data_IF_362708443356
#
_entry.id   IF_362708443356
#
_cell.length_a   1.000
_cell.length_b   1.000
_cell.length_c   1.000
_cell.angle_alpha   90.00
_cell.angle_beta   90.00
_cell.angle_gamma   90.00
#
_symmetry.space_group_name_H-M   'P 1'
#
loop_
_entity.id
_entity.type
_entity.pdbx_description
1 polymer ?
#
# COMPACT_ATOMS: atom_id res chain seq x y z
N UNK A 1 -20.85 -28.91 -11.31
CA UNK A 1 -20.76 -28.70 -9.62
C UNK A 1 -19.64 -27.91 -9.21
N UNK A 2 -19.26 -26.68 -9.45
CA UNK A 2 -18.05 -26.33 -9.06
C UNK A 2 -17.78 -25.96 -7.64
N UNK A 3 -17.43 -26.76 -7.02
CA UNK A 3 -16.97 -26.74 -5.74
C UNK A 3 -15.65 -25.50 -5.64
N UNK A 4 -16.22 -24.47 -5.76
CA UNK A 4 -15.68 -23.59 -4.59
C UNK A 4 -14.79 -23.49 -3.61
N UNK A 5 -14.26 -24.38 -3.54
CA UNK A 5 -12.90 -24.48 -2.19
C UNK A 5 -12.99 -23.25 -1.78
N UNK A 6 -13.71 -22.96 -0.18
CA UNK A 6 -13.47 -21.92 0.42
C UNK A 6 -11.75 -21.96 0.90
N UNK A 7 -10.86 -22.06 0.21
CA UNK A 7 -9.35 -22.41 0.90
C UNK A 7 -9.23 -21.14 1.66
N UNK A 8 -9.44 -21.15 2.77
CA UNK A 8 -8.75 -19.72 3.93
C UNK A 8 -7.82 -19.14 3.10
N UNK A 9 -7.60 -17.82 3.15
CA UNK A 9 -6.62 -16.96 2.44
C UNK A 9 -5.39 -17.01 3.96
N UNK A 10 -4.24 -17.50 3.40
CA UNK A 10 -2.48 -17.35 4.01
C UNK A 10 -2.87 -16.91 5.18
N UNK A 11 -3.39 -15.42 5.48
CA UNK A 11 -3.70 -14.03 6.16
C UNK A 11 -4.81 -14.99 7.23
N UNK A 12 -6.13 -15.52 6.83
CA UNK A 12 -6.75 -15.49 7.82
C UNK A 12 -6.66 -17.16 8.37
N UNK A 13 -5.89 -18.01 7.53
CA UNK A 13 -5.71 -18.95 8.29
C UNK A 13 -4.60 -18.90 9.75
N UNK A 14 -3.46 -17.77 9.63
CA UNK A 14 -2.87 -17.38 9.99
C UNK A 14 -3.86 -16.57 11.68
N UNK A 15 -5.13 -15.57 11.56
CA UNK A 15 -5.61 -15.42 12.24
C UNK A 15 -6.38 -16.83 13.03
N UNK A 16 -7.11 -18.02 12.50
CA UNK A 16 -7.61 -19.03 12.89
C UNK A 16 -6.51 -19.37 13.69
N UNK A 17 -5.15 -19.54 13.68
CA UNK A 17 -4.13 -20.21 14.57
C UNK A 17 -3.63 -21.30 13.83
N UNK A 18 -3.84 -21.40 12.05
CA UNK A 18 -3.14 -22.36 11.54
C UNK A 18 -2.02 -21.61 11.12
N UNK A 19 -0.92 -22.39 11.21
CA UNK A 19 0.52 -21.83 11.69
C UNK A 19 0.93 -21.54 10.01
N UNK A 20 1.90 -21.03 10.27
CA UNK A 20 2.61 -20.47 8.80
C UNK A 20 2.49 -20.88 7.60
N UNK A 21 2.17 -20.91 6.41
CA UNK A 21 2.11 -21.19 5.44
C UNK A 21 3.59 -20.87 4.57
N UNK A 22 4.03 -21.95 4.06
CA UNK A 22 5.88 -22.39 3.50
C UNK A 22 6.18 -20.78 2.47
N UNK A 23 6.97 -19.74 2.43
CA UNK A 23 6.90 -18.72 1.69
C UNK A 23 7.14 -18.93 0.20
N UNK A 24 8.00 -20.52 0.20
CA UNK A 24 8.14 -21.37 -1.42
C UNK A 24 6.61 -21.18 -2.47
N UNK A 25 5.29 -21.61 -1.34
CA UNK A 25 4.37 -21.60 -2.03
C UNK A 25 3.81 -20.52 -2.13
N UNK A 26 3.67 -19.84 -0.94
CA UNK A 26 3.27 -18.18 -1.30
C UNK A 26 3.64 -17.60 -2.82
N UNK A 27 5.29 -17.92 -3.00
CA UNK A 27 6.08 -16.87 -4.35
C UNK A 27 5.86 -17.98 -5.65
N UNK A 28 5.27 -18.96 -5.30
CA UNK A 28 4.98 -19.87 -6.58
C UNK A 28 3.63 -19.83 -6.94
N UNK A 29 2.77 -19.38 -5.65
CA UNK A 29 1.16 -19.31 -6.57
C UNK A 29 -0.09 -20.56 -5.88
N UNK A 30 0.59 -21.42 -5.16
CA UNK A 30 0.02 -22.61 -5.64
C UNK A 30 -0.50 -22.60 -3.55
N UNK A 31 -1.12 -22.09 -3.45
CA UNK A 31 -1.56 -21.89 -2.31
C UNK A 31 -3.01 -20.97 -2.51
N UNK A 32 -4.43 -21.58 -1.75
CA UNK A 32 -5.37 -20.78 -2.27
C UNK A 32 -5.38 -19.70 -1.39
N UNK A 33 -5.84 -18.25 -2.32
CA UNK A 33 -5.84 -17.27 -1.76
C UNK A 33 -6.42 -16.12 -2.52
N UNK A 34 -6.31 -14.77 -2.31
CA UNK A 34 -6.89 -13.65 -3.19
C UNK A 34 -5.98 -13.71 -4.56
N UNK A 35 -6.78 -13.25 -5.56
CA UNK A 35 -5.68 -13.01 -6.96
C UNK A 35 -4.04 -12.27 -6.90
N UNK A 36 -4.10 -11.82 -5.47
CA UNK A 36 -3.17 -10.94 -5.31
C UNK A 36 -2.06 -11.55 -4.49
N UNK A 37 -2.37 -12.71 -3.99
CA UNK A 37 -1.53 -13.76 -3.12
C UNK A 37 -1.12 -15.37 -4.07
N UNK A 38 -2.02 -15.65 -4.83
CA UNK A 38 -1.52 -16.62 -5.83
C UNK A 38 -0.99 -16.20 -6.94
N UNK A 39 -1.03 -14.49 -7.61
CA UNK A 39 -0.24 -14.43 -8.65
C UNK A 39 0.90 -13.03 -8.22
N UNK A 40 1.58 -13.33 -7.28
CA UNK A 40 2.64 -12.44 -6.65
C UNK A 40 3.75 -12.14 -7.97
N UNK A 41 4.41 -13.11 -8.54
CA UNK A 41 4.83 -12.69 -9.30
C UNK A 41 4.41 -12.44 -10.99
N UNK A 42 3.26 -12.41 -11.10
CA UNK A 42 2.61 -11.54 -12.26
C UNK A 42 2.57 -9.81 -12.04
N UNK A 43 2.02 -9.95 -10.57
CA UNK A 43 2.33 -8.47 -10.24
C UNK A 43 3.24 -7.80 -10.29
N UNK A 44 4.37 -8.52 -9.47
CA UNK A 44 5.76 -7.91 -9.09
C UNK A 44 6.26 -7.79 -11.10
N UNK A 45 6.03 -8.65 -12.12
CA UNK A 45 6.28 -8.19 -13.24
C UNK A 45 5.78 -7.09 -14.00
N UNK A 46 4.38 -7.12 -13.72
CA UNK A 46 2.99 -6.04 -13.74
C UNK A 46 3.50 -4.21 -13.39
N UNK A 47 3.85 -4.83 -12.46
CA UNK A 47 4.52 -3.27 -11.25
C UNK A 47 6.15 -2.95 -11.55
N UNK A 48 7.09 -3.99 -11.99
CA UNK A 48 8.20 -3.21 -12.63
C UNK A 48 7.69 -2.60 -13.92
N UNK A 49 6.77 -3.35 -14.71
CA UNK A 49 6.97 -3.15 -16.41
C UNK A 49 6.08 -1.57 -16.63
N UNK A 50 5.59 -1.48 -15.27
CA UNK A 50 4.66 0.18 -14.98
C UNK A 50 5.63 1.30 -14.41
N UNK A 51 6.94 0.68 -13.77
CA UNK A 51 7.41 1.52 -13.28
C UNK A 51 8.92 1.82 -14.61
N UNK A 52 9.01 0.96 -15.35
CA UNK A 52 9.82 1.63 -16.66
C UNK A 52 9.14 2.52 -17.82
N UNK A 53 8.05 1.79 -17.75
CA UNK A 53 7.03 3.24 -18.61
C UNK A 53 7.23 4.04 -17.79
N UNK A 54 7.82 4.46 -16.89
CA UNK A 54 7.62 5.55 -15.90
C UNK A 54 6.07 6.52 -15.65
N UNK A 55 4.91 5.62 -16.23
CA UNK A 55 3.65 5.64 -15.81
C UNK A 55 3.36 5.81 -14.03
N UNK A 56 3.97 5.64 -13.13
CA UNK A 56 4.13 5.31 -11.58
C UNK A 56 5.16 6.22 -11.05
N UNK A 57 5.09 7.00 -10.27
CA UNK A 57 6.40 7.43 -9.47
C UNK A 57 6.59 6.26 -7.98
N UNK A 58 7.77 5.60 -8.26
CA UNK A 58 8.62 4.52 -7.39
C UNK A 58 8.68 4.76 -6.36
N UNK A 59 8.39 6.08 -5.74
CA UNK A 59 8.33 6.22 -4.26
C UNK A 59 7.69 6.00 -4.03
N UNK A 60 5.77 5.97 -3.91
CA UNK A 60 4.87 5.76 -3.83
C UNK A 60 4.56 4.28 -3.26
N UNK A 61 5.14 3.37 -4.38
CA UNK A 61 4.79 2.06 -3.52
C UNK A 61 6.04 1.59 -2.59
N UNK A 62 7.10 1.98 -3.42
CA UNK A 62 8.38 1.70 -2.50
C UNK A 62 8.00 2.40 -0.54
N UNK A 63 7.41 3.65 -0.86
CA UNK A 63 7.62 4.33 0.94
C UNK A 63 6.30 3.41 1.27
N UNK A 64 5.38 2.83 0.51
CA UNK A 64 4.56 2.01 1.34
C UNK A 64 4.72 0.72 1.75
N UNK A 65 5.11 -0.42 1.22
CA UNK A 65 5.86 -1.19 1.39
C UNK A 65 6.84 -1.59 2.38
N UNK A 66 7.87 -0.18 2.10
CA UNK A 66 8.89 -0.25 3.29
C UNK A 66 8.22 -0.11 4.41
N UNK A 67 7.13 0.70 4.60
CA UNK A 67 6.52 0.99 5.91
C UNK A 67 5.71 -0.06 6.77
N UNK A 68 5.06 -0.82 5.72
CA UNK A 68 4.08 -1.83 6.38
C UNK A 68 5.56 -3.33 6.80
N UNK A 69 6.30 -3.36 5.74
CA UNK A 69 7.43 -4.34 6.26
C UNK A 69 8.22 -4.03 7.56
N UNK A 70 8.70 -2.60 7.80
CA UNK A 70 9.25 -1.84 9.06
C UNK A 70 8.53 -2.15 10.08
N UNK A 71 7.13 -1.89 10.05
CA UNK A 71 6.19 -1.92 11.45
C UNK A 71 5.93 -3.08 11.57
N UNK A 72 5.87 -4.59 10.84
CA UNK A 72 5.74 -5.52 10.99
C UNK A 72 6.65 -6.06 11.61
N UNK A 73 7.85 -5.82 11.09
CA UNK A 73 9.10 -6.21 11.62
C UNK A 73 9.35 -5.61 12.93
N UNK A 74 8.76 -4.30 13.07
CA UNK A 74 8.94 -4.10 15.14
C UNK A 74 7.61 -4.34 15.62
N UNK A 75 6.67 -4.81 14.90
CA UNK A 75 5.86 -5.91 15.84
C UNK A 75 6.33 -6.94 15.70
N UNK A 76 7.47 -7.94 15.54
CA UNK A 76 7.82 -9.21 15.78
C UNK A 76 7.27 -10.04 14.50
N UNK A 77 6.51 -10.09 13.75
CA UNK A 77 5.87 -10.45 13.06
C UNK A 77 6.65 -10.82 11.63
N UNK A 78 6.78 -12.11 10.68
CA UNK A 78 7.37 -12.16 9.35
C UNK A 78 6.81 -11.35 8.79
N UNK A 79 7.99 -10.24 8.64
CA UNK A 79 7.16 -9.06 7.35
C UNK A 79 7.10 -9.69 6.11
N UNK A 80 7.80 -10.63 5.60
CA UNK A 80 7.66 -11.46 4.20
C UNK A 80 6.24 -12.18 4.03
N UNK A 81 6.38 -12.67 4.94
CA UNK A 81 4.76 -12.97 5.28
C UNK A 81 3.57 -12.57 5.07
N UNK A 82 3.31 -11.22 5.54
CA UNK A 82 2.80 -10.24 5.59
C UNK A 82 2.67 -9.29 4.30
N UNK A 83 3.78 -9.13 3.56
CA UNK A 83 4.15 -8.62 2.33
C UNK A 83 3.34 -9.40 1.37
N UNK A 84 3.70 -10.77 1.56
CA UNK A 84 3.21 -11.83 -0.05
C UNK A 84 1.42 -12.19 0.65
N UNK A 85 1.42 -12.27 1.54
CA UNK A 85 -0.17 -12.49 2.23
C UNK A 85 -0.98 -11.71 2.47
N UNK A 86 -1.88 -11.64 1.97
CA UNK A 86 -3.16 -10.30 1.90
C UNK A 86 -3.10 -9.00 0.58
N UNK A 87 -2.20 -9.69 -0.45
CA UNK A 87 -2.84 -8.42 -1.61
C UNK A 87 -1.73 -6.86 -1.71
N UNK A 88 -1.27 -6.88 -0.70
CA UNK A 88 -0.55 -5.97 -0.27
C UNK A 88 0.23 -5.64 -1.51
N UNK A 89 1.00 -5.81 -2.80
CA UNK A 89 1.18 -5.81 -3.94
C UNK A 89 0.80 -5.10 -4.90
N UNK A 90 -0.28 -5.93 -4.56
CA UNK A 90 -1.46 -5.26 -5.68
C UNK A 90 -2.34 -3.88 -5.36
N UNK A 91 -2.67 -3.72 -3.77
CA UNK A 91 -2.52 -2.09 -3.48
C UNK A 91 -1.71 -1.57 -3.80
N UNK A 92 -0.49 -1.81 -3.33
CA UNK A 92 0.43 -0.86 -3.58
C UNK A 92 1.00 -0.53 -5.04
N UNK A 93 0.88 -1.35 -5.72
CA UNK A 93 1.23 -0.93 -7.75
C UNK A 93 0.36 -0.29 -8.47
N UNK A 94 -1.13 -0.52 -8.17
CA UNK A 94 -2.39 -0.60 -8.93
C UNK A 94 -3.02 0.20 -8.68
N UNK A 95 -3.35 0.53 -7.13
CA UNK A 95 -4.01 1.39 -6.17
C UNK A 95 -3.15 3.02 -5.74
N UNK A 96 -2.71 2.35 -4.74
CA UNK A 96 -2.13 3.49 -3.82
C UNK A 96 -1.39 4.42 -5.31
N UNK A 97 -1.22 4.00 -6.58
CA UNK A 97 -0.36 4.85 -7.25
C UNK A 97 -1.69 5.19 -8.65
N UNK A 98 -2.88 5.23 -8.15
CA UNK A 98 -4.04 6.25 -8.68
C UNK A 98 -3.72 7.29 -8.59
N UNK A 99 -3.63 8.16 -9.74
CA UNK A 99 -3.03 9.84 -9.81
C UNK A 99 -4.11 10.52 -9.48
N UNK A 100 -5.56 10.03 -9.56
CA UNK A 100 -6.77 11.04 -9.38
C UNK A 100 -7.05 11.22 -8.28
N UNK A 101 -6.71 10.08 -7.11
CA UNK A 101 -6.92 9.67 -5.64
C UNK A 101 -5.52 10.65 -4.83
N UNK A 102 -4.56 10.55 -5.52
CA UNK A 102 -3.56 10.82 -4.60
C UNK A 102 -2.85 12.33 -4.65
N UNK A 103 -2.07 12.73 -3.56
CA UNK A 103 -1.80 13.64 -3.68
C UNK A 103 -0.63 14.46 -4.49
N UNK A 104 -0.98 15.88 -5.51
CA UNK A 104 0.14 15.95 -6.62
C UNK A 104 1.64 15.70 -6.14
N UNK A 105 1.86 16.61 -5.13
CA UNK A 105 3.44 17.05 -4.39
C UNK A 105 4.03 15.69 -3.56
N UNK A 106 5.31 15.93 -4.27
CA UNK A 106 6.22 14.99 -3.82
C UNK A 106 6.50 14.51 -2.32
N UNK A 107 6.27 15.33 -1.68
CA UNK A 107 6.23 15.31 0.11
C UNK A 107 4.77 14.39 0.40
N UNK A 108 3.64 15.31 -0.07
CA UNK A 108 2.50 14.61 -0.10
C UNK A 108 2.57 13.31 -0.33
N UNK A 109 2.70 12.98 -1.25
CA UNK A 109 2.85 11.36 -1.93
C UNK A 109 3.76 10.36 -0.41
N UNK A 110 4.40 10.68 0.25
CA UNK A 110 5.64 10.31 0.70
C UNK A 110 4.89 10.28 2.05
N UNK A 111 4.17 11.17 2.95
CA UNK A 111 3.39 11.74 3.91
C UNK A 111 1.89 10.47 3.39
N UNK A 112 1.14 10.38 2.55
CA UNK A 112 0.20 9.30 1.87
C UNK A 112 0.56 8.27 2.15
N UNK A 113 1.42 7.69 1.55
CA UNK A 113 2.21 6.04 1.34
C UNK A 113 2.06 5.90 3.00
N UNK A 114 2.98 6.81 4.02
CA UNK A 114 3.28 6.17 4.91
C UNK A 114 2.35 5.99 5.95
N UNK A 115 1.27 6.81 5.72
CA UNK A 115 -0.11 6.92 6.71
C UNK A 115 -0.98 5.87 5.86
N UNK A 116 -0.90 5.37 4.82
CA UNK A 116 -1.84 4.53 4.41
C UNK A 116 -1.04 3.25 4.57
N UNK A 117 0.39 2.83 5.46
CA UNK A 117 0.66 1.94 5.41
C UNK A 117 0.84 1.43 6.60
N UNK A 118 0.70 2.86 7.92
CA UNK A 118 0.59 2.85 9.26
C UNK A 118 -0.88 1.80 8.99
N UNK A 119 -2.01 2.38 8.59
CA UNK A 119 -3.87 1.92 8.58
C UNK A 119 -3.69 0.61 8.14
N UNK A 120 -2.94 0.17 7.08
CA UNK A 120 -2.88 -1.37 6.94
C UNK A 120 -2.70 -1.91 8.10
N UNK A 121 -0.94 -1.58 8.74
CA UNK A 121 -0.95 -2.62 9.85
C UNK A 121 -2.14 -2.54 10.66
N UNK A 122 -2.36 -1.46 11.26
CA UNK A 122 -3.68 -1.56 12.41
C UNK A 122 -4.85 -2.22 12.14
N UNK A 123 -5.39 -2.13 10.46
CA UNK A 123 -6.37 -2.97 10.61
C UNK A 123 -6.02 -3.92 10.27
N UNK A 124 -5.02 -4.76 10.00
CA UNK A 124 -4.40 -6.34 9.78
C UNK A 124 -4.30 -7.04 11.16
N UNK A 125 -3.87 -5.71 12.10
CA UNK A 125 -3.80 -6.28 13.68
C UNK A 125 -5.07 -6.85 14.14
N UNK A 126 -5.77 -5.59 14.31
CA UNK A 126 -7.13 -5.67 14.53
C UNK A 126 -8.34 -6.50 13.87
N UNK A 127 -8.27 -6.35 12.46
CA UNK A 127 -9.62 -6.92 11.89
C UNK A 127 -8.54 -8.31 10.76
N UNK A 128 -7.54 -8.89 10.99
CA UNK A 128 -7.40 -9.93 10.21
C UNK A 128 -7.80 -10.40 8.81
N UNK A 129 -8.53 -9.13 8.21
CA UNK A 129 -8.43 -9.59 6.89
C UNK A 129 -7.66 -9.02 6.05
N UNK A 130 -7.17 -10.29 4.40
CA UNK A 130 -6.32 -9.40 3.27
C UNK A 130 -7.05 -8.21 2.91
N UNK A 131 -8.33 -7.74 2.96
CA UNK A 131 -9.04 -6.52 2.38
C UNK A 131 -8.37 -5.24 3.18
N UNK A 132 -7.85 -5.05 4.43
CA UNK A 132 -7.28 -3.97 5.15
C UNK A 132 -6.68 -2.93 4.29
N UNK A 133 -5.72 -3.39 3.07
CA UNK A 133 -5.41 -2.77 2.19
C UNK A 133 -6.49 -2.19 1.34
N UNK A 134 -6.97 -2.41 0.94
CA UNK A 134 -8.23 -1.41 0.49
C UNK A 134 -9.05 -0.50 0.93
N UNK A 135 -9.09 -0.75 2.45
CA UNK A 135 -9.90 -0.06 2.97
C UNK A 135 -8.76 1.28 3.86
N UNK A 136 -7.77 0.99 4.02
CA UNK A 136 -6.47 1.80 4.38
C UNK A 136 -6.25 3.15 3.47
N UNK A 137 -6.28 2.14 1.80
CA UNK A 137 -6.14 3.41 0.94
C UNK A 137 -8.03 4.15 0.68
N UNK A 138 -8.33 3.55 0.74
CA UNK A 138 -10.11 4.51 1.17
C UNK A 138 -10.26 5.45 2.09
N UNK A 139 -9.46 5.19 2.81
CA UNK A 139 -9.47 6.18 4.38
C UNK A 139 -8.20 7.58 3.82
N UNK A 140 -7.42 6.82 3.20
CA UNK A 140 -6.12 7.78 2.74
C UNK A 140 -5.94 8.65 2.00
N UNK A 141 -7.26 7.92 0.68
CA UNK A 141 -7.65 9.02 -0.09
C UNK A 141 -8.65 10.16 0.32
N UNK A 142 -9.70 10.01 0.98
CA UNK A 142 -10.17 10.62 1.99
C UNK A 142 -9.58 12.17 2.70
N UNK A 143 -8.62 11.86 2.78
CA UNK A 143 -7.27 12.41 3.77
C UNK A 143 -6.66 13.42 2.88
N UNK A 144 -6.41 12.85 1.69
CA UNK A 144 -5.59 13.51 0.20
C UNK A 144 -5.66 14.82 0.12
N UNK A 145 -7.34 15.72 0.49
CA UNK A 145 -7.47 16.87 0.50
C UNK A 145 -6.42 17.68 1.61
N UNK A 146 -6.59 17.23 2.64
CA UNK A 146 -6.32 17.58 3.91
C UNK A 146 -4.61 17.59 3.81
N UNK A 147 -3.58 16.22 3.13
CA UNK A 147 -2.71 16.40 3.11
C UNK A 147 -1.75 17.33 2.24
N UNK A 148 -2.93 17.72 0.58
CA UNK A 148 -2.37 18.29 -0.32
C UNK A 148 -2.66 19.96 0.48
N UNK A 149 -3.79 20.02 1.36
CA UNK A 149 -3.51 21.96 1.84
C UNK A 149 -2.63 21.61 2.68
N UNK A 150 -2.24 20.93 3.54
CA UNK A 150 -1.04 20.87 4.44
C UNK A 150 0.24 21.05 3.67
N UNK A 151 0.47 20.30 2.63
CA UNK A 151 1.48 20.05 1.97
C UNK A 151 2.02 21.17 0.84
N UNK A 152 0.98 22.15 0.41
CA UNK A 152 1.14 23.22 -0.59
C UNK A 152 1.98 23.86 -0.37
N UNK A 153 3.26 24.18 -1.40
CA UNK A 153 4.27 24.89 -1.32
C UNK A 153 3.59 26.02 -0.68
N UNK A 154 4.67 27.02 0.16
CA UNK A 154 4.01 28.66 0.37
C UNK A 154 4.18 29.07 -0.84
N UNK A 155 3.53 29.97 -1.65
CA UNK A 155 3.46 30.51 -2.44
C UNK A 155 4.70 31.60 -1.85
N UNK A 156 5.86 31.29 -2.76
CA UNK A 156 7.03 32.04 -2.70
C UNK A 156 7.12 33.45 -3.56
N UNK A 157 6.39 34.28 -3.23
CA UNK A 157 5.85 35.69 -4.47
C UNK A 157 5.19 36.38 -3.02
N UNK A 158 5.21 36.58 -2.34
CA UNK A 158 3.89 37.75 -1.71
C UNK A 158 5.34 38.93 -1.10
N UNK A 159 6.36 39.42 -2.36
CA UNK A 159 6.79 40.45 -1.57
C UNK A 159 6.83 41.16 -2.82
N UNK A 160 5.25 41.97 -2.87
CA UNK A 160 4.88 43.00 -3.76
C UNK A 160 4.31 44.31 -3.34
N UNK A 161 5.02 44.77 -2.16
CA UNK A 161 4.41 46.33 -2.36
C UNK A 161 6.02 47.04 -1.53
N UNK A 162 6.88 47.20 -2.24
CA UNK A 162 7.84 48.46 -1.77
C UNK A 162 7.06 49.83 -2.24
N UNK A 163 5.82 50.29 -1.58
CA UNK A 163 5.97 51.65 -1.27
C UNK A 163 6.41 52.76 -1.26
N UNK A 164 7.16 53.22 -2.52
CA UNK A 164 8.08 54.14 -2.24
C UNK A 164 7.61 54.92 -3.59
N UNK A 165 7.32 56.28 -2.90
CA UNK A 165 7.09 57.59 -3.94
C UNK A 165 5.39 57.60 -3.89
N UNK A 166 5.04 58.98 -3.36
CA UNK A 166 6.23 60.19 -3.38
C UNK A 166 4.96 61.36 -2.45
#
# INVERSE_FOLDING_TARGET
PFNAVSTATPLGQWHAGGGYTSVSSLFFGNVGGCIGETSALAILVGGLFLIMMRYIDWRTPLCYIGTVGVLMFALGEDPLFHMLAGGLFLGAFFMATDYVTTPITKKGKIVFSVGAGILVVMIRMIGGFPEGVLFSILIMNAFTPLIDRATKPRVYGTKAKFLRGG
#
